data_IF_576436324861
#
_entry.id   IF_576436324861
#
_cell.length_a   1.000
_cell.length_b   1.000
_cell.length_c   1.000
_cell.angle_alpha   90.00
_cell.angle_beta   90.00
_cell.angle_gamma   90.00
#
_symmetry.space_group_name_H-M   'P 1'
#
loop_
_entity.id
_entity.type
_entity.pdbx_description
1 polymer ?
#
# COMPACT_ATOMS: atom_id res chain seq x y z
N UNK A 1 -9.64 -36.52 33.15
CA UNK A 1 -10.36 -35.72 32.33
C UNK A 1 -10.09 -36.03 30.91
N UNK A 2 -11.10 -36.62 30.41
CA UNK A 2 -10.65 -36.89 29.06
C UNK A 2 -11.14 -35.26 27.70
N UNK A 3 -10.39 -34.49 27.68
CA UNK A 3 -9.79 -33.74 26.96
C UNK A 3 -10.29 -34.80 25.45
N UNK A 4 -11.99 -34.83 25.00
CA UNK A 4 -12.16 -35.04 23.53
C UNK A 4 -11.72 -33.83 22.85
N UNK A 5 -11.44 -34.49 21.95
CA UNK A 5 -10.65 -33.39 20.98
C UNK A 5 -11.51 -32.72 20.20
N UNK A 6 -11.30 -31.40 20.79
CA UNK A 6 -11.90 -30.27 20.22
C UNK A 6 -11.84 -29.81 18.52
N UNK A 7 -12.88 -30.51 17.95
CA UNK A 7 -12.59 -30.53 16.12
C UNK A 7 -12.39 -29.48 15.67
N UNK A 8 -11.38 -28.83 15.05
CA UNK A 8 -10.50 -28.08 14.37
C UNK A 8 -11.31 -26.95 14.02
N UNK A 9 -12.52 -27.68 12.75
CA UNK A 9 -13.46 -26.93 12.03
C UNK A 9 -14.98 -27.49 11.83
N UNK A 10 -15.77 -26.90 12.15
CA UNK A 10 -17.02 -27.53 11.77
C UNK A 10 -17.66 -26.97 10.15
N UNK A 11 -18.86 -27.33 10.56
CA UNK A 11 -19.74 -26.68 9.14
C UNK A 11 -20.52 -25.52 10.11
N UNK A 12 -21.50 -24.68 9.67
CA UNK A 12 -22.45 -23.59 9.69
C UNK A 12 -23.17 -23.85 11.22
N UNK A 13 -23.09 -23.59 11.93
CA UNK A 13 -24.53 -23.61 12.67
C UNK A 13 -25.53 -23.62 12.21
N UNK A 14 -26.53 -24.36 12.55
CA UNK A 14 -27.96 -24.34 12.10
C UNK A 14 -29.02 -23.89 13.25
N UNK A 15 -28.76 -24.76 14.76
CA UNK A 15 -30.01 -23.98 15.59
C UNK A 15 -28.63 -24.45 17.53
N UNK A 16 -29.45 -24.07 18.03
CA UNK A 16 -28.66 -24.09 19.51
C UNK A 16 -29.96 -24.75 20.19
N UNK A 17 -29.49 -25.67 21.60
CA UNK A 17 -30.01 -25.61 22.52
C UNK A 17 -29.81 -25.48 24.15
N UNK A 18 -30.19 -25.49 25.21
CA UNK A 18 -30.10 -24.68 26.34
C UNK A 18 -28.58 -24.87 26.71
N UNK A 19 -27.43 -25.84 25.92
CA UNK A 19 -26.49 -26.51 26.11
C UNK A 19 -25.43 -27.41 25.48
N UNK A 20 -25.68 -26.92 23.95
CA UNK A 20 -25.57 -27.68 22.89
C UNK A 20 -25.29 -26.81 21.71
N UNK A 21 -24.38 -26.54 20.89
CA UNK A 21 -24.71 -26.24 19.22
C UNK A 21 -24.87 -26.96 18.51
N UNK A 22 -25.90 -27.44 17.46
CA UNK A 22 -26.11 -28.36 16.07
C UNK A 22 -25.87 -27.31 15.28
N UNK A 23 -24.51 -28.10 14.70
CA UNK A 23 -24.15 -27.35 12.94
C UNK A 23 -25.26 -28.29 11.98
N UNK A 24 -24.97 -27.82 10.66
CA UNK A 24 -25.66 -28.41 9.53
C UNK A 24 -25.56 -29.84 9.56
N UNK A 25 -24.26 -30.41 9.59
CA UNK A 25 -24.26 -31.87 9.09
C UNK A 25 -25.01 -31.95 10.31
N UNK A 26 -25.98 -32.19 11.27
CA UNK A 26 -26.30 -32.77 12.26
C UNK A 26 -25.82 -32.95 13.80
N UNK A 27 -24.14 -32.56 13.80
CA UNK A 27 -23.84 -32.94 14.67
C UNK A 27 -23.76 -32.14 15.79
N UNK A 28 -23.91 -32.70 17.13
CA UNK A 28 -23.98 -31.80 18.43
C UNK A 28 -22.97 -31.53 19.36
N UNK A 29 -22.83 -30.38 19.71
CA UNK A 29 -21.37 -30.39 20.44
C UNK A 29 -21.98 -29.79 21.61
N UNK A 30 -21.48 -29.87 22.72
CA UNK A 30 -21.83 -29.41 24.42
C UNK A 30 -21.13 -27.81 24.29
N UNK A 31 -21.60 -26.76 24.62
CA UNK A 31 -21.35 -25.14 24.38
C UNK A 31 -20.93 -24.39 25.79
N UNK A 32 -20.43 -24.14 26.90
CA UNK A 32 -20.43 -23.27 27.62
C UNK A 32 -20.42 -21.93 27.22
N UNK A 33 -19.53 -21.86 26.07
CA UNK A 33 -19.36 -20.20 25.71
C UNK A 33 -19.74 -19.99 23.75
N UNK A 34 -20.10 -19.34 23.70
CA UNK A 34 -20.04 -19.21 22.14
C UNK A 34 -19.49 -17.77 22.18
N UNK A 35 -18.69 -17.19 21.14
CA UNK A 35 -18.28 -16.01 20.77
C UNK A 35 -18.54 -15.63 19.37
N UNK A 36 -19.11 -14.53 18.74
CA UNK A 36 -19.48 -14.40 17.72
C UNK A 36 -18.58 -13.22 17.23
N UNK A 37 -17.57 -13.84 16.27
CA UNK A 37 -16.36 -13.39 15.45
C UNK A 37 -16.96 -12.44 13.89
N UNK A 38 -18.65 -12.44 13.93
CA UNK A 38 -19.19 -12.45 12.74
C UNK A 38 -18.90 -11.17 11.59
N UNK A 39 -18.05 -10.22 12.77
CA UNK A 39 -17.62 -8.75 12.15
C UNK A 39 -18.41 -7.42 13.16
N UNK A 40 -18.19 -6.37 11.99
CA UNK A 40 -18.95 -5.23 12.55
C UNK A 40 -19.66 -4.45 11.65
N UNK A 41 -20.74 -3.50 11.65
CA UNK A 41 -21.23 -2.74 11.04
C UNK A 41 -20.94 -1.46 11.52
N UNK A 42 -21.68 -0.31 10.62
CA UNK A 42 -21.02 0.96 10.82
C UNK A 42 -22.01 2.18 10.55
N UNK A 43 -21.97 2.94 10.98
CA UNK A 43 -23.26 4.38 11.05
C UNK A 43 -22.25 5.80 11.14
N UNK A 44 -22.97 6.47 10.87
CA UNK A 44 -22.73 8.54 11.33
C UNK A 44 -23.78 8.43 12.13
N UNK A 45 -24.56 7.79 13.27
CA UNK A 45 -25.74 8.55 14.15
C UNK A 45 -25.29 10.00 14.43
N UNK A 46 -24.51 10.66 14.47
CA UNK A 46 -24.05 11.90 14.60
C UNK A 46 -24.58 12.99 13.40
N UNK A 47 -24.42 12.63 11.84
CA UNK A 47 -24.76 13.02 10.78
C UNK A 47 -26.18 12.67 10.60
N UNK A 48 -27.10 13.95 9.88
CA UNK A 48 -28.34 14.15 9.27
C UNK A 48 -28.00 12.96 7.41
N UNK A 49 -28.93 11.79 7.77
CA UNK A 49 -29.13 11.05 6.51
C UNK A 49 -29.30 11.53 5.06
N UNK A 50 -29.33 12.77 5.22
CA UNK A 50 -29.68 14.02 3.69
C UNK A 50 -28.01 14.03 3.31
N UNK A 51 -27.23 14.44 4.97
CA UNK A 51 -25.50 13.95 4.20
C UNK A 51 -24.99 13.01 3.28
N UNK A 52 -24.86 12.01 4.47
CA UNK A 52 -24.22 10.33 4.57
C UNK A 52 -25.47 9.39 4.49
N UNK A 53 -26.06 8.90 3.65
CA UNK A 53 -26.89 8.18 3.66
C UNK A 53 -26.15 6.70 3.79
N UNK A 54 -26.22 5.91 4.71
CA UNK A 54 -25.91 4.51 4.88
C UNK A 54 -27.06 3.34 3.83
N UNK A 55 -26.83 2.85 2.64
CA UNK A 55 -27.94 2.54 1.50
C UNK A 55 -27.91 0.75 2.35
N UNK A 56 -28.94 0.17 1.52
CA UNK A 56 -28.87 -1.05 1.41
C UNK A 56 -27.93 -1.90 1.62
N UNK A 57 -27.87 -3.19 2.09
CA UNK A 57 -26.49 -3.95 2.15
C UNK A 57 -24.51 -3.14 2.75
N UNK A 58 -25.29 -1.66 3.78
CA UNK A 58 -24.14 -1.33 4.16
C UNK A 58 -23.44 -0.73 3.08
N UNK A 59 -23.69 -0.32 2.39
CA UNK A 59 -23.34 0.48 1.11
C UNK A 59 -22.80 2.00 1.11
N UNK A 60 -22.14 2.69 1.26
CA UNK A 60 -22.25 4.34 0.96
C UNK A 60 -21.53 5.23 -0.10
N UNK A 61 -22.62 5.60 -0.73
CA UNK A 61 -22.49 6.83 -1.81
C UNK A 61 -21.18 7.83 -1.78
N UNK A 62 -19.92 7.14 -1.48
CA UNK A 62 -18.86 8.26 -1.25
C UNK A 62 -18.24 8.31 -2.68
N UNK A 63 -17.64 9.35 -3.08
CA UNK A 63 -16.96 9.87 -4.24
C UNK A 63 -15.82 9.55 -4.06
N UNK A 64 -14.89 8.28 -4.54
CA UNK A 64 -13.18 7.64 -4.50
C UNK A 64 -13.75 7.03 -2.55
N UNK A 65 -14.68 6.68 -1.83
CA UNK A 65 -14.52 6.89 -0.67
C UNK A 65 -14.65 7.49 0.37
N UNK A 66 -14.47 8.83 -0.12
CA UNK A 66 -14.22 9.57 0.78
C UNK A 66 -15.65 11.40 0.23
N UNK A 67 -15.97 11.11 -0.28
CA UNK A 67 -16.49 12.56 -0.40
C UNK A 67 -18.32 12.37 -1.08
N UNK A 68 -19.31 12.59 -0.38
CA UNK A 68 -20.94 12.67 -0.45
C UNK A 68 -20.89 13.50 -1.91
N UNK A 69 -21.62 13.03 -2.83
CA UNK A 69 -21.66 13.73 -4.05
C UNK A 69 -22.80 15.18 -3.59
N UNK A 70 -23.55 14.74 -3.10
CA UNK A 70 -24.02 16.31 -2.91
C UNK A 70 -23.62 17.15 -2.04
N UNK A 71 -22.57 16.74 -0.77
CA UNK A 71 -22.31 17.92 0.01
C UNK A 71 -20.96 17.50 -0.17
N UNK A 72 -19.94 18.17 -0.99
CA UNK A 72 -18.65 18.05 -1.48
C UNK A 72 -17.91 18.54 0.12
N UNK A 73 -18.38 19.44 0.83
CA UNK A 73 -17.78 20.51 1.97
C UNK A 73 -17.49 19.35 2.99
N UNK A 74 -17.68 18.36 3.39
CA UNK A 74 -17.69 17.20 4.11
C UNK A 74 -17.28 16.23 3.35
N UNK A 75 -15.85 15.21 4.22
CA UNK A 75 -15.51 14.67 3.57
C UNK A 75 -15.33 13.24 4.71
N UNK A 76 -15.39 12.29 4.34
CA UNK A 76 -15.22 10.26 5.37
C UNK A 76 -13.84 10.26 4.81
N UNK A 77 -13.03 10.22 6.24
CA UNK A 77 -11.95 9.40 6.06
C UNK A 77 -11.59 7.77 6.50
N UNK A 78 -10.98 6.89 5.74
CA UNK A 78 -10.56 6.15 6.99
C UNK A 78 -12.03 5.06 6.21
N UNK A 79 -13.02 5.36 5.31
CA UNK A 79 -14.09 4.50 5.61
C UNK A 79 -14.09 3.69 4.15
N UNK A 80 -13.28 2.63 4.50
CA UNK A 80 -12.47 1.53 3.20
C UNK A 80 -12.00 0.60 3.74
N UNK A 81 -11.93 -0.11 3.16
CA UNK A 81 -11.24 -1.58 3.44
C UNK A 81 -10.36 -2.14 2.17
N UNK A 82 -8.91 -1.65 2.44
CA UNK A 82 -8.14 -2.25 1.21
C UNK A 82 -7.51 -3.74 1.91
N UNK A 83 -6.94 -4.21 0.47
CA UNK A 83 -6.06 -5.01 0.71
C UNK A 83 -4.97 -4.40 1.18
N UNK A 84 -4.42 -4.11 2.02
CA UNK A 84 -3.03 -3.29 2.48
C UNK A 84 -3.68 -2.36 4.23
N UNK A 85 -2.47 -1.38 4.40
CA UNK A 85 -2.98 -0.71 5.54
C UNK A 85 -3.86 0.50 5.35
N UNK A 86 -4.65 0.72 6.08
CA UNK A 86 -5.17 1.86 6.08
C UNK A 86 -5.29 3.09 6.55
N UNK A 87 -3.87 3.09 7.42
CA UNK A 87 -2.86 4.20 7.46
C UNK A 87 -2.46 5.39 6.55
N UNK A 88 -1.56 4.70 5.46
CA UNK A 88 -1.15 5.38 4.15
C UNK A 88 -2.59 5.72 3.39
N UNK A 89 -3.34 4.95 3.43
CA UNK A 89 -4.63 5.63 2.72
C UNK A 89 -5.63 7.00 3.26
N UNK A 90 -5.50 6.54 4.87
CA UNK A 90 -6.26 7.88 5.63
C UNK A 90 -4.98 9.10 4.72
N UNK A 91 -4.06 8.59 5.02
CA UNK A 91 -3.08 9.96 5.25
C UNK A 91 -3.57 10.25 3.79
N UNK A 92 -3.67 10.14 2.80
CA UNK A 92 -3.26 10.30 1.21
C UNK A 92 -4.69 10.88 1.15
N UNK A 93 -5.37 10.44 1.81
CA UNK A 93 -7.30 11.03 1.23
C UNK A 93 -7.41 12.23 2.21
N UNK A 94 -6.17 12.56 3.51
CA UNK A 94 -6.57 13.74 3.89
C UNK A 94 -5.81 14.83 3.21
N UNK A 95 -4.44 14.60 2.88
CA UNK A 95 -3.67 15.23 1.51
C UNK A 95 -4.74 16.01 0.91
N UNK A 96 -5.54 14.67 -0.22
CA UNK A 96 -6.74 15.12 -1.02
C UNK A 96 -7.74 16.02 -0.50
N UNK A 97 -7.77 15.77 0.34
CA UNK A 97 -9.43 16.47 1.08
C UNK A 97 -8.89 18.33 1.28
N UNK A 98 -7.87 18.29 1.94
CA UNK A 98 -7.36 19.45 2.60
C UNK A 98 -6.76 20.48 1.32
N UNK A 99 -6.41 19.85 0.34
CA UNK A 99 -6.38 20.66 -1.19
C UNK A 99 -7.74 20.91 -1.42
N UNK A 100 -8.87 20.36 -1.90
CA UNK A 100 -10.20 20.16 -1.81
C UNK A 100 -10.91 21.42 -1.30
N UNK A 101 -10.49 21.51 0.52
CA UNK A 101 -10.98 22.37 1.20
C UNK A 101 -10.79 23.99 1.04
N UNK A 102 -9.24 23.64 0.69
CA UNK A 102 -8.53 24.89 0.37
C UNK A 102 -8.67 25.45 -1.58
N UNK A 103 -9.25 25.01 -1.79
CA UNK A 103 -9.46 25.28 -3.14
C UNK A 103 -8.81 24.67 -4.51
N UNK A 104 -7.80 24.40 -4.25
CA UNK A 104 -6.54 23.89 -5.11
C UNK A 104 -6.56 22.92 -5.74
N UNK A 105 -7.50 21.99 -5.36
CA UNK A 105 -7.95 20.89 -6.21
C UNK A 105 -9.78 20.79 -6.45
N UNK A 106 -10.10 20.61 -7.22
CA UNK A 106 -11.66 20.42 -7.83
C UNK A 106 -11.98 18.91 -7.70
N UNK A 107 -13.30 18.80 -7.33
CA UNK A 107 -14.04 17.86 -7.56
C UNK A 107 -14.77 17.82 -8.62
N UNK A 108 -15.08 16.39 -9.60
CA UNK A 108 -15.59 16.90 -10.57
C UNK A 108 -17.72 16.87 -9.96
N UNK A 109 -17.80 17.14 -11.46
CA UNK A 109 -19.34 17.16 -11.21
C UNK A 109 -20.50 16.33 -10.43
N UNK A 110 -21.56 16.25 -9.61
CA UNK A 110 -22.32 15.44 -9.41
C UNK A 110 -22.85 14.08 -9.74
N UNK A 111 -23.02 14.69 -11.24
CA UNK A 111 -23.23 13.46 -12.27
C UNK A 111 -21.88 12.65 -12.90
N UNK A 112 -20.38 12.97 -12.30
CA UNK A 112 -19.47 12.24 -12.56
C UNK A 112 -18.88 11.54 -11.43
N UNK A 113 -19.38 12.10 -10.28
CA UNK A 113 -18.96 11.58 -8.71
C UNK A 113 -19.88 10.30 -8.95
N UNK A 114 -21.73 10.22 -9.04
CA UNK A 114 -22.31 8.85 -9.43
C UNK A 114 -21.62 8.26 -10.34
N UNK A 115 -21.31 8.22 -11.49
CA UNK A 115 -20.68 7.68 -12.51
C UNK A 115 -19.53 6.64 -11.72
N UNK A 116 -18.78 7.25 -11.05
CA UNK A 116 -17.19 6.59 -10.51
C UNK A 116 -17.86 5.51 -9.53
N UNK A 117 -18.65 6.08 -8.70
CA UNK A 117 -19.53 5.42 -7.37
C UNK A 117 -20.00 3.78 -8.09
N UNK A 118 -20.85 4.21 -9.03
CA UNK A 118 -21.59 3.25 -10.00
C UNK A 118 -20.33 2.19 -10.16
N UNK A 119 -19.41 3.03 -11.32
CA UNK A 119 -18.34 1.64 -11.71
C UNK A 119 -17.50 0.99 -10.57
N UNK A 120 -17.45 1.68 -9.64
CA UNK A 120 -16.50 1.24 -8.56
C UNK A 120 -17.37 0.14 -8.23
N UNK A 121 -18.64 0.06 -7.72
CA UNK A 121 -19.21 -0.93 -6.96
C UNK A 121 -19.47 -1.91 -8.25
N UNK A 122 -19.69 -1.53 -9.94
CA UNK A 122 -19.82 -2.89 -10.08
C UNK A 122 -18.48 -3.89 -10.50
N UNK A 123 -17.26 -2.67 -10.28
CA UNK A 123 -15.89 -3.72 -10.54
C UNK A 123 -15.19 -4.29 -8.95
N UNK A 124 -16.10 -4.03 -8.11
CA UNK A 124 -15.95 -4.40 -6.86
C UNK A 124 -17.09 -5.84 -7.24
N UNK A 125 -18.07 -5.87 -7.09
CA UNK A 125 -19.01 -7.08 -7.00
C UNK A 125 -18.76 -7.85 -7.85
N UNK A 126 -17.37 -7.86 -9.29
CA UNK A 126 -17.02 -8.71 -9.77
C UNK A 126 -15.63 -9.51 -9.30
N UNK A 127 -14.96 -8.65 -8.24
CA UNK A 127 -13.85 -9.13 -7.64
C UNK A 127 -13.75 -9.62 -6.77
N UNK A 128 -14.92 -9.37 -5.91
CA UNK A 128 -14.97 -10.12 -4.61
C UNK A 128 -16.43 -10.56 -3.85
N UNK A 129 -16.09 -11.53 -3.24
CA UNK A 129 -17.57 -12.39 -2.80
C UNK A 129 -18.95 -11.94 -2.25
N UNK A 130 -19.69 -11.78 -3.09
CA UNK A 130 -21.37 -10.94 -2.78
C UNK A 130 -21.28 -11.46 -1.46
N UNK A 131 -20.97 -10.20 -0.37
CA UNK A 131 -21.42 -10.21 1.11
C UNK A 131 -21.38 -8.95 1.56
N UNK A 132 -22.11 -8.61 2.58
CA UNK A 132 -22.77 -7.22 3.44
C UNK A 132 -20.98 -6.58 3.78
N UNK A 133 -20.33 -7.59 3.84
CA UNK A 133 -18.93 -7.34 4.40
C UNK A 133 -17.94 -6.55 3.67
N UNK A 134 -18.20 -7.18 2.33
CA UNK A 134 -17.81 -6.55 0.71
C UNK A 134 -17.96 -5.40 0.70
N UNK A 135 -18.23 -4.23 0.83
CA UNK A 135 -18.73 -3.06 -0.09
C UNK A 135 -18.18 -1.83 -0.21
N UNK A 136 -16.69 -1.95 0.62
CA UNK A 136 -16.23 -0.75 0.46
C UNK A 136 -14.35 -1.33 0.05
N UNK A 137 -14.39 -2.26 -0.39
CA UNK A 137 -13.17 -3.04 -1.24
C UNK A 137 -12.41 -2.43 -1.83
N UNK A 138 -10.72 -2.37 -2.09
CA UNK A 138 -9.84 -1.92 -2.99
C UNK A 138 -8.41 -2.88 -2.63
N UNK A 139 -8.24 -2.99 -4.01
CA UNK A 139 -6.68 -2.73 -4.05
C UNK A 139 -5.63 -1.63 -3.79
N UNK A 140 -4.79 -1.79 -2.59
CA UNK A 140 -3.99 -0.73 -1.94
C UNK A 140 -3.41 0.09 -3.32
N UNK A 141 -2.86 -0.70 -3.95
CA UNK A 141 -1.58 0.08 -4.94
C UNK A 141 -2.35 0.98 -6.08
N UNK A 142 -3.40 0.51 -6.52
CA UNK A 142 -4.61 1.17 -7.35
C UNK A 142 -5.03 2.33 -6.78
N UNK A 143 -5.72 2.21 -4.99
CA UNK A 143 -6.08 2.90 -5.05
C UNK A 143 -5.39 4.19 -3.92
N UNK A 144 -3.85 4.29 -3.68
CA UNK A 144 -3.04 5.08 -3.52
C UNK A 144 -2.69 5.75 -4.77
N UNK A 145 -2.33 5.27 -5.96
CA UNK A 145 -2.36 5.60 -7.15
C UNK A 145 -2.94 6.47 -7.43
N UNK A 146 -4.17 6.27 -7.50
CA UNK A 146 -5.67 6.80 -7.66
C UNK A 146 -5.92 8.44 -7.04
N UNK A 147 -5.92 8.07 -5.58
CA UNK A 147 -5.57 9.53 -4.69
C UNK A 147 -3.91 10.14 -5.14
N UNK A 148 -3.74 9.35 -5.49
CA UNK A 148 -2.26 10.35 -5.54
C UNK A 148 -2.14 10.92 -6.84
N UNK A 149 -2.70 11.07 -7.78
CA UNK A 149 -3.17 11.91 -9.23
C UNK A 149 -3.71 12.76 -8.95
N UNK A 150 -4.95 12.45 -7.99
CA UNK A 150 -5.80 13.79 -7.81
C UNK A 150 -4.69 14.89 -6.92
N UNK A 151 -3.80 14.16 -6.05
CA UNK A 151 -2.79 15.19 -5.08
C UNK A 151 -2.08 15.91 -5.83
N UNK A 152 -1.65 15.24 -7.36
CA UNK A 152 -0.55 15.56 -7.77
C UNK A 152 0.81 15.05 -7.55
N UNK A 153 0.78 14.00 -6.81
CA UNK A 153 2.25 13.40 -5.44
C UNK A 153 2.79 12.19 -6.30
N UNK A 154 1.94 11.36 -7.42
CA UNK A 154 1.96 10.21 -7.88
C UNK A 154 3.48 10.14 -8.43
N UNK A 155 4.76 9.33 -8.35
CA UNK A 155 5.81 9.43 -8.28
C UNK A 155 5.97 8.79 -9.89
N UNK A 156 6.72 9.44 -10.70
CA UNK A 156 6.40 9.17 -12.33
C UNK A 156 7.74 8.17 -12.71
N UNK A 157 7.17 7.03 -12.07
CA UNK A 157 8.27 5.91 -12.39
C UNK A 157 9.51 5.61 -13.68
N UNK A 158 8.46 5.95 -15.19
CA UNK A 158 9.41 6.24 -15.94
C UNK A 158 10.74 6.82 -15.99
N UNK A 159 10.43 8.20 -15.61
CA UNK A 159 11.11 9.26 -15.69
C UNK A 159 12.56 8.76 -14.39
N UNK A 160 12.02 8.14 -13.40
CA UNK A 160 12.87 8.08 -11.92
C UNK A 160 13.43 6.82 -12.06
N UNK A 161 12.83 5.68 -13.04
CA UNK A 161 13.61 4.42 -13.48
C UNK A 161 14.31 5.46 -14.52
N UNK A 162 14.14 5.50 -15.56
CA UNK A 162 15.26 5.90 -16.35
C UNK A 162 16.61 6.81 -15.50
N UNK A 163 16.30 7.72 -14.60
CA UNK A 163 17.25 8.58 -14.20
C UNK A 163 18.23 7.27 -13.01
N UNK A 164 17.63 6.40 -12.47
CA UNK A 164 17.97 5.53 -11.94
C UNK A 164 19.19 4.40 -12.36
N UNK A 165 18.63 4.07 -14.01
CA UNK A 165 18.98 3.61 -15.46
C UNK A 165 20.20 3.80 -15.63
N UNK A 166 19.81 5.47 -15.69
CA UNK A 166 21.11 6.30 -16.17
C UNK A 166 22.22 6.40 -15.41
N UNK A 167 21.61 6.86 -14.19
CA UNK A 167 22.99 7.12 -13.10
C UNK A 167 23.92 5.56 -13.13
N UNK A 168 23.50 4.63 -12.86
CA UNK A 168 23.44 3.51 -13.12
C UNK A 168 24.57 3.62 -13.67
N UNK A 169 24.21 3.28 -15.40
CA UNK A 169 25.09 2.89 -16.21
C UNK A 169 26.45 3.85 -16.15
N UNK A 170 26.45 5.24 -15.81
CA UNK A 170 27.09 6.42 -15.75
C UNK A 170 28.37 6.16 -14.84
N UNK A 171 27.92 5.60 -13.66
CA UNK A 171 28.34 4.91 -12.46
C UNK A 171 29.54 3.52 -12.72
N UNK A 172 28.51 3.11 -13.61
CA UNK A 172 29.22 1.41 -14.00
C UNK A 172 30.72 1.81 -14.66
N UNK A 173 30.21 2.68 -15.56
CA UNK A 173 31.34 3.07 -16.64
C UNK A 173 32.53 3.68 -15.80
N UNK A 174 31.86 4.40 -15.20
CA UNK A 174 33.33 5.48 -14.52
C UNK A 174 34.33 4.37 -13.07
N UNK A 175 33.57 3.53 -12.50
CA UNK A 175 33.71 2.02 -11.77
C UNK A 175 35.06 1.27 -12.81
N UNK A 176 34.39 0.72 -13.82
CA UNK A 176 35.28 0.39 -14.60
C UNK A 176 36.47 0.82 -15.10
N UNK A 177 36.50 2.58 -15.50
CA UNK A 177 37.41 3.57 -15.92
C UNK A 177 38.73 3.83 -14.69
N UNK A 178 37.80 3.90 -13.30
CA UNK A 178 39.04 3.78 -12.10
C UNK A 178 39.51 2.47 -11.71
N UNK A 179 38.97 1.77 -12.06
CA UNK A 179 39.37 0.24 -11.84
C UNK A 179 40.23 -0.64 -13.00
N UNK A 180 40.29 -0.31 -14.43
CA UNK A 180 40.95 -0.42 -15.36
C UNK A 180 42.27 0.52 -14.77
N UNK A 181 42.77 1.76 -14.69
CA UNK A 181 43.40 2.74 -14.36
C UNK A 181 44.53 2.40 -13.19
N UNK A 182 43.70 1.99 -12.74
CA UNK A 182 43.82 1.52 -11.13
C UNK A 182 45.25 -0.28 -11.34
N UNK A 183 44.45 -0.69 -12.41
CA UNK A 183 45.20 -2.29 -12.92
C UNK A 183 46.47 -1.42 -13.89
N UNK A 184 46.10 -0.39 -14.65
CA UNK A 184 47.51 -0.64 -15.72
C UNK A 184 48.79 0.28 -14.46
N UNK A 185 48.25 1.25 -14.00
CA UNK A 185 49.42 1.62 -12.65
C UNK A 185 49.42 0.50 -12.01
N UNK A 186 48.79 -0.51 -11.01
CA UNK A 186 49.99 -1.41 -11.01
C UNK A 186 50.86 -2.59 -11.63
N UNK A 187 50.19 -3.06 -12.40
CA UNK A 187 50.97 -3.79 -13.43
C UNK A 187 52.53 -3.20 -14.03
N UNK A 188 52.13 -1.68 -14.16
CA UNK A 188 53.21 -1.41 -15.05
C UNK A 188 54.36 -0.74 -13.86
N UNK A 189 54.26 -1.33 -12.66
CA UNK A 189 55.20 -0.66 -11.66
C UNK A 189 56.10 0.66 -11.20
N UNK A 190 56.88 0.89 -10.52
CA UNK A 190 57.41 2.31 -10.49
C UNK A 190 58.15 2.78 -12.10
N UNK A 191 57.97 2.02 -13.42
CA UNK A 191 58.58 1.90 -14.54
C UNK A 191 58.58 3.79 -15.16
N UNK A 192 59.45 4.09 -14.64
CA UNK A 192 59.83 5.99 -15.43
C UNK A 192 59.31 6.82 -13.63
N UNK A 193 58.57 5.89 -12.47
CA UNK A 193 58.14 7.31 -11.63
C UNK A 193 59.15 6.79 -9.92
N UNK A 194 59.34 7.57 -9.20
CA UNK A 194 59.68 7.40 -8.08
C UNK A 194 58.96 6.53 -7.12
N UNK A 195 59.19 5.75 -6.27
CA UNK A 195 58.79 5.00 -5.29
C UNK A 195 57.15 5.31 -4.32
N UNK A 196 57.70 6.72 -3.85
CA UNK A 196 56.88 7.46 -3.52
C UNK A 196 55.49 8.07 -3.98
N UNK A 197 55.57 8.28 -5.24
CA UNK A 197 54.71 9.14 -6.42
C UNK A 197 53.60 7.32 -6.49
N UNK A 198 54.91 6.22 -6.49
CA UNK A 198 53.60 5.15 -7.29
C UNK A 198 53.36 4.76 -5.85
N UNK A 199 53.49 4.61 -4.92
CA UNK A 199 52.52 4.30 -3.34
C UNK A 199 51.88 5.19 -2.99
N UNK A 200 51.72 6.53 -3.45
CA UNK A 200 50.61 7.50 -3.07
C UNK A 200 49.43 7.19 -4.24
N UNK A 201 49.97 7.18 -5.52
CA UNK A 201 48.86 6.54 -6.59
C UNK A 201 47.65 5.18 -6.33
N UNK A 202 48.52 4.38 -5.83
CA UNK A 202 47.63 3.09 -5.35
C UNK A 202 47.12 3.44 -3.92
N UNK A 203 47.75 4.19 -3.04
CA UNK A 203 46.78 4.78 -1.76
C UNK A 203 45.48 5.42 -2.12
N UNK A 204 45.68 6.14 -3.19
CA UNK A 204 44.59 7.05 -3.47
C UNK A 204 43.72 6.52 -4.43
N UNK A 205 44.04 5.08 -4.95
CA UNK A 205 43.38 4.68 -6.30
C UNK A 205 42.25 3.82 -4.97
N UNK A 206 43.05 2.73 -3.82
CA UNK A 206 42.09 2.08 -3.31
C UNK A 206 41.00 2.52 -2.30
N UNK A 207 41.57 3.93 -1.88
CA UNK A 207 40.61 4.97 -1.06
C UNK A 207 39.36 5.16 -1.60
N UNK A 208 39.60 5.83 -3.02
CA UNK A 208 38.45 6.00 -4.12
C UNK A 208 37.67 4.96 -4.45
N UNK A 209 38.10 3.40 -4.34
CA UNK A 209 37.62 2.71 -5.10
C UNK A 209 37.01 1.61 -3.85
N UNK A 210 37.36 1.76 -2.44
CA UNK A 210 36.35 1.64 -1.54
C UNK A 210 35.74 2.56 -1.15
N UNK A 211 35.49 3.82 -1.56
CA UNK A 211 34.36 4.59 -1.30
C UNK A 211 33.29 4.60 -2.24
N UNK A 212 34.09 4.17 -3.22
CA UNK A 212 32.75 3.53 -4.39
C UNK A 212 32.13 2.24 -3.86
N UNK A 213 32.59 1.60 -4.04
CA UNK A 213 31.67 0.22 -3.13
C UNK A 213 30.79 0.18 -1.93
N UNK A 214 31.53 0.90 -0.71
CA UNK A 214 30.30 1.92 0.00
C UNK A 214 29.15 2.38 -0.22
N UNK A 215 30.04 3.16 -1.38
CA UNK A 215 28.53 3.50 -2.15
C UNK A 215 27.55 3.22 -2.51
N UNK A 216 28.21 1.89 -3.47
CA UNK A 216 26.72 0.57 -3.80
C UNK A 216 26.21 -0.03 -2.37
N UNK A 217 26.92 0.00 -1.57
CA UNK A 217 26.38 -0.41 -0.52
C UNK A 217 25.24 0.01 0.34
N UNK A 218 25.27 1.62 0.13
CA UNK A 218 24.58 2.37 0.36
C UNK A 218 23.29 2.13 -0.09
N UNK A 219 23.67 2.53 -1.77
CA UNK A 219 22.20 2.61 -2.45
C UNK A 219 21.77 1.31 -2.71
N UNK A 220 21.89 0.31 -2.63
CA UNK A 220 22.03 -0.96 -3.18
C UNK A 220 21.49 -1.50 -1.28
N UNK A 221 21.51 -0.81 -0.59
CA UNK A 221 21.14 -1.41 0.70
C UNK A 221 19.60 -1.74 0.52
N UNK A 222 19.66 -2.81 0.22
CA UNK A 222 17.88 -3.61 -0.11
C UNK A 222 16.95 -3.72 0.61
N UNK A 223 17.77 -3.33 2.22
CA UNK A 223 16.68 -3.28 3.62
C UNK A 223 15.81 -2.08 3.68
N UNK A 224 15.71 -1.25 2.85
CA UNK A 224 15.11 -0.13 2.80
C UNK A 224 13.73 -0.18 1.74
N UNK A 225 13.26 -1.17 1.00
CA UNK A 225 12.22 -1.47 0.60
C UNK A 225 11.28 -2.55 0.85
N UNK A 226 11.31 -3.11 1.82
CA UNK A 226 9.94 -3.67 3.22
C UNK A 226 9.19 -2.55 3.66
#
# INVERSE_FOLDING_TARGET
MNVKETPRFQDDIDTFTEDKVIVKSGKSFDCDVLILCTGYTFGFPYLDKTIINIEKDHEVPLYKFVFPPKNPNIAVIGSIQPIGSIAPISEIQARWVTQVFVGNAKLPSEKEMWKDIDLKRRVMKKRYFASEKHTMQVDFVKYMDEIAIMVGCKPNLWKDEYFRYASMKTIAIWSTVIFMAGLVTFCSGSAGMSPLAYCSYLTIFFFIFSFILMWFDFEYNMTTII
#
